data_IF_235708123551
#
_entry.id   IF_235708123551
#
_cell.length_a   1.000
_cell.length_b   1.000
_cell.length_c   1.000
_cell.angle_alpha   90.00
_cell.angle_beta   90.00
_cell.angle_gamma   90.00
#
_symmetry.space_group_name_H-M   'P 1'
#
loop_
_entity.id
_entity.type
_entity.pdbx_description
1 polymer ?
#
# COMPACT_ATOMS: atom_id res chain seq x y z
N UNK A 1 6.01 -4.38 10.55
CA UNK A 1 5.13 -5.21 11.07
C UNK A 1 6.08 -6.66 11.22
N UNK A 2 5.62 -7.74 12.12
CA UNK A 2 5.83 -8.92 12.25
C UNK A 2 7.16 -8.64 12.85
N UNK A 3 8.05 -7.79 12.07
CA UNK A 3 9.97 -7.63 12.84
C UNK A 3 9.78 -6.45 13.70
N UNK A 4 8.33 -5.97 14.04
CA UNK A 4 8.27 -4.79 15.24
C UNK A 4 9.19 -3.79 14.71
N UNK A 5 9.22 -3.24 13.34
CA UNK A 5 9.34 -1.98 12.62
C UNK A 5 8.47 -1.30 12.40
N UNK A 6 6.91 -1.07 12.72
CA UNK A 6 6.08 -0.11 12.82
C UNK A 6 5.87 0.45 11.70
N UNK A 7 5.58 0.01 10.68
CA UNK A 7 5.46 0.67 9.44
C UNK A 7 4.34 1.45 9.52
N UNK A 8 4.64 2.77 8.56
CA UNK A 8 3.70 3.48 8.27
C UNK A 8 3.60 3.30 6.09
N UNK A 9 2.03 2.75 5.56
CA UNK A 9 2.18 2.82 4.54
C UNK A 9 0.89 3.81 4.47
N UNK A 10 1.22 4.07 2.87
CA UNK A 10 0.59 5.59 2.06
C UNK A 10 -0.31 4.80 0.92
N UNK A 11 -1.06 4.69 0.97
CA UNK A 11 -2.25 3.93 0.12
C UNK A 11 -1.80 4.56 -1.27
N UNK A 12 -1.56 6.04 -1.84
CA UNK A 12 -1.69 6.59 -3.12
C UNK A 12 -3.47 6.91 -2.93
N UNK A 13 -3.82 7.26 -4.52
CA UNK A 13 -5.13 7.42 -4.79
C UNK A 13 -6.04 6.57 -5.28
N UNK A 14 -5.65 5.20 -5.31
CA UNK A 14 -6.24 3.96 -5.56
C UNK A 14 -6.17 3.20 -4.21
N UNK A 15 -6.30 2.96 -3.09
CA UNK A 15 -6.13 2.08 -2.36
C UNK A 15 -6.69 0.32 -2.65
N UNK A 16 -5.55 0.09 -2.51
CA UNK A 16 -5.48 -1.60 -3.36
C UNK A 16 -5.19 -1.76 -4.28
N UNK A 17 -4.98 -0.74 -5.38
CA UNK A 17 -4.26 -0.52 -6.68
C UNK A 17 -5.29 -1.46 -7.39
N UNK A 18 -4.60 -2.35 -8.42
CA UNK A 18 -5.46 -2.13 -9.73
C UNK A 18 -6.05 -3.34 -9.84
N UNK A 19 -6.22 -4.59 -8.89
CA UNK A 19 -6.85 -4.97 -8.22
C UNK A 19 -8.48 -4.77 -7.99
N UNK A 20 -8.69 -3.41 -7.67
CA UNK A 20 -9.97 -2.89 -6.96
C UNK A 20 -10.64 -2.75 -8.24
N UNK A 21 -10.35 -2.99 -9.82
CA UNK A 21 -10.91 -2.06 -10.98
C UNK A 21 -11.27 -3.76 -11.50
N UNK A 22 -10.81 -4.61 -11.00
CA UNK A 22 -10.97 -6.13 -11.66
C UNK A 22 -11.63 -6.62 -11.09
N UNK A 23 -12.98 -7.64 -11.83
CA UNK A 23 -14.21 -8.42 -10.83
C UNK A 23 -13.73 -9.68 -10.37
N UNK A 24 -13.67 -10.49 -11.51
CA UNK A 24 -12.87 -11.89 -11.26
C UNK A 24 -11.40 -12.02 -10.88
N UNK A 25 -10.98 -13.36 -10.16
CA UNK A 25 -9.41 -13.27 -9.76
C UNK A 25 -9.33 -14.70 -9.71
N UNK A 26 -8.96 -15.51 -10.88
CA UNK A 26 -9.13 -17.27 -10.84
C UNK A 26 -7.68 -17.89 -10.65
N UNK A 27 -6.91 -16.60 -10.19
CA UNK A 27 -5.60 -17.13 -10.27
C UNK A 27 -4.44 -17.01 -8.96
N UNK A 28 -5.60 -16.24 -8.23
CA UNK A 28 -4.70 -16.26 -7.01
C UNK A 28 -4.69 -17.60 -6.01
N UNK A 29 -3.41 -18.02 -5.67
CA UNK A 29 -3.11 -19.26 -4.76
C UNK A 29 -4.13 -19.21 -3.64
N UNK A 30 -4.75 -20.11 -3.31
CA UNK A 30 -5.58 -20.07 -1.80
C UNK A 30 -6.94 -19.33 -1.76
N UNK A 31 -7.66 -19.44 -3.50
CA UNK A 31 -8.98 -19.53 -3.10
C UNK A 31 -9.32 -19.71 -4.83
N UNK A 32 -10.58 -20.98 -4.27
CA UNK A 32 -10.21 -22.13 -5.11
C UNK A 32 -11.37 -21.60 -6.66
N UNK A 33 -12.32 -20.58 -5.93
CA UNK A 33 -13.57 -19.69 -6.57
C UNK A 33 -14.01 -18.56 -6.28
N UNK A 34 -14.46 -17.68 -6.87
CA UNK A 34 -15.32 -16.94 -6.93
C UNK A 34 -14.21 -15.36 -5.93
N UNK A 35 -13.25 -15.93 -6.61
CA UNK A 35 -12.40 -14.42 -5.67
C UNK A 35 -12.85 -13.20 -6.37
N UNK A 36 -13.02 -12.21 -5.69
CA UNK A 36 -13.50 -10.60 -5.99
C UNK A 36 -11.90 -10.06 -5.63
N UNK A 37 -11.47 -8.93 -7.29
CA UNK A 37 -10.52 -8.37 -6.55
C UNK A 37 -10.32 -7.37 -5.66
N UNK A 38 -11.58 -6.65 -5.28
CA UNK A 38 -11.85 -5.81 -4.68
C UNK A 38 -11.99 -6.77 -3.05
N UNK A 39 -12.59 -7.53 -3.13
CA UNK A 39 -12.36 -8.48 -1.42
C UNK A 39 -11.03 -8.76 -1.32
N UNK A 40 -10.13 -9.68 -2.06
CA UNK A 40 -8.61 -9.42 -1.94
C UNK A 40 -8.22 -8.55 -1.45
N UNK A 41 -8.09 -7.57 -1.16
CA UNK A 41 -7.53 -6.14 -1.34
C UNK A 41 -8.06 -5.97 -0.34
N UNK A 42 -9.19 -6.25 -0.05
CA UNK A 42 -9.72 -5.93 1.60
C UNK A 42 -9.22 -6.67 2.56
N UNK A 43 -9.26 -7.76 2.32
CA UNK A 43 -8.66 -9.45 3.22
C UNK A 43 -6.99 -8.69 3.47
N UNK A 44 -6.58 -8.12 2.45
CA UNK A 44 -4.75 -7.77 2.51
C UNK A 44 -5.09 -6.26 3.33
N UNK A 45 -5.64 -5.84 3.40
CA UNK A 45 -5.83 -4.21 4.31
C UNK A 45 -6.11 -4.97 5.40
N UNK A 46 -6.71 -5.46 5.91
CA UNK A 46 -7.15 -5.93 7.12
C UNK A 46 -6.03 -6.86 7.71
N UNK A 47 -5.61 -7.64 6.86
CA UNK A 47 -3.72 -8.57 6.79
C UNK A 47 -2.73 -7.32 8.00
N UNK A 48 -2.43 -6.15 7.04
CA UNK A 48 -1.59 -5.15 7.32
C UNK A 48 -1.82 -4.96 8.63
N UNK A 49 -3.79 -4.61 8.81
CA UNK A 49 -3.45 -3.32 10.58
C UNK A 49 -3.34 -4.47 11.60
N UNK A 50 -3.78 -5.90 10.98
CA UNK A 50 -3.77 -6.72 12.27
C UNK A 50 -2.42 -6.80 12.64
N UNK A 51 -1.52 -6.89 12.03
CA UNK A 51 0.02 -6.67 12.51
C UNK A 51 -0.14 -5.03 12.87
N UNK A 52 -0.50 -4.13 13.18
CA UNK A 52 -0.93 -2.91 13.60
C UNK A 52 0.46 -1.76 12.67
N UNK A 53 -0.29 -2.19 11.25
CA UNK A 53 0.70 -1.53 9.98
C UNK A 53 -0.26 0.08 10.21
N UNK A 54 0.67 1.22 10.16
CA UNK A 54 0.03 2.32 10.09
C UNK A 54 -0.47 2.69 8.92
N UNK A 55 -2.04 3.13 8.27
CA UNK A 55 -2.08 2.44 7.21
C UNK A 55 -2.80 4.51 6.83
N UNK A 56 -2.01 5.35 6.19
CA UNK A 56 -2.61 6.92 5.90
C UNK A 56 -2.83 6.63 4.40
N UNK A 57 -4.30 7.49 3.98
CA UNK A 57 -5.11 7.84 3.04
C UNK A 57 -4.18 9.05 2.23
N UNK A 58 -3.19 9.00 1.54
CA UNK A 58 -1.96 10.15 1.63
C UNK A 58 -1.58 9.98 -0.04
N UNK A 59 -1.91 10.95 -0.59
CA UNK A 59 -0.31 10.75 -1.85
C UNK A 59 1.13 11.49 -1.74
N UNK A 60 1.67 10.62 -2.45
CA UNK A 60 3.45 11.36 -2.37
C UNK A 60 3.15 11.97 -3.29
N UNK A 61 4.06 13.10 -3.74
CA UNK A 61 4.11 14.06 -4.91
C UNK A 61 5.17 14.28 -5.01
N UNK A 62 6.48 14.34 -3.71
CA UNK A 62 7.95 14.37 -3.83
C UNK A 62 8.67 13.52 -2.76
N UNK A 63 9.88 12.96 -3.25
CA UNK A 63 10.95 11.92 -2.29
C UNK A 63 12.37 12.95 -2.49
N UNK A 64 12.80 13.09 -1.33
CA UNK A 64 14.49 13.14 -1.23
C UNK A 64 15.32 12.35 -0.84
N UNK A 65 16.09 11.43 -1.51
CA UNK A 65 16.46 10.47 -1.35
C UNK A 65 17.88 10.43 -1.01
N UNK A 66 18.68 11.56 -1.32
CA UNK A 66 20.25 12.13 -0.87
C UNK A 66 20.29 12.19 0.29
N UNK A 67 19.49 12.22 1.26
CA UNK A 67 19.65 13.10 2.60
C UNK A 67 19.18 11.27 3.70
N UNK A 68 18.86 11.48 4.95
CA UNK A 68 18.69 10.78 5.45
C UNK A 68 18.31 11.91 6.96
N UNK A 69 17.04 11.10 7.59
CA UNK A 69 16.28 10.34 7.00
C UNK A 69 15.71 10.90 5.95
N UNK A 70 14.96 9.36 5.03
CA UNK A 70 14.71 9.96 3.64
C UNK A 70 13.66 10.87 4.20
N UNK A 71 12.82 12.03 3.40
CA UNK A 71 11.77 12.71 3.42
C UNK A 71 10.95 12.46 1.86
N UNK A 72 9.59 12.61 2.59
CA UNK A 72 8.20 12.38 1.66
C UNK A 72 7.87 13.09 1.68
N UNK A 73 7.32 14.35 0.57
CA UNK A 73 6.04 15.21 0.91
C UNK A 73 4.50 14.56 0.13
N UNK A 74 3.73 14.61 0.78
CA UNK A 74 2.19 14.17 0.34
C UNK A 74 1.67 15.22 0.04
N UNK A 75 0.48 15.37 0.30
CA UNK A 75 -0.92 15.80 -0.05
C UNK A 75 -0.98 16.88 1.05
N UNK A 76 -1.48 15.70 2.17
CA UNK A 76 -1.49 16.13 3.49
C UNK A 76 -1.16 15.99 4.39
N UNK A 77 0.72 15.49 4.53
CA UNK A 77 1.29 16.14 5.61
C UNK A 77 3.48 15.93 5.03
N UNK A 78 4.03 16.08 5.41
CA UNK A 78 5.28 15.66 5.54
C UNK A 78 5.76 14.30 5.84
N UNK A 79 6.52 13.64 5.57
CA UNK A 79 7.14 11.90 6.44
C UNK A 79 8.07 11.93 5.60
N UNK A 80 8.62 10.76 7.32
CA UNK A 80 10.63 10.54 7.16
C UNK A 80 10.59 9.50 7.49
N UNK A 81 11.66 8.62 6.81
CA UNK A 81 11.61 6.90 7.28
C UNK A 81 13.42 6.50 7.33
N UNK A 82 13.69 5.93 7.80
CA UNK A 82 15.10 5.36 8.01
C UNK A 82 14.81 4.18 6.30
N UNK A 83 13.90 3.79 5.97
CA UNK A 83 13.70 3.27 5.25
C UNK A 83 12.84 2.96 4.43
N UNK A 84 12.73 3.36 2.85
CA UNK A 84 11.56 3.42 1.83
C UNK A 84 11.75 1.81 1.69
N UNK A 85 10.01 1.33 0.94
CA UNK A 85 9.69 0.52 0.43
C UNK A 85 8.57 1.08 -0.85
N UNK A 86 9.19 1.06 -2.14
CA UNK A 86 8.47 1.52 -3.04
C UNK A 86 7.47 0.80 -3.93
N UNK A 87 6.59 0.67 -3.50
CA UNK A 87 5.22 -0.11 -4.25
C UNK A 87 4.20 0.65 -4.70
N UNK A 88 4.44 1.17 -5.40
CA UNK A 88 2.95 2.64 -6.28
C UNK A 88 2.48 1.62 -7.50
N UNK A 89 3.29 0.57 -7.69
CA UNK A 89 2.52 -0.16 -8.87
C UNK A 89 2.45 0.27 -10.43
N UNK A 90 1.83 0.80 -11.63
CA UNK A 90 1.98 1.36 -12.44
C UNK A 90 0.18 2.26 -12.97
N UNK A 91 0.09 2.77 -13.57
CA UNK A 91 -1.51 2.75 -14.41
C UNK A 91 -1.30 2.19 -15.79
N UNK A 92 -2.44 1.24 -16.23
CA UNK A 92 -2.93 1.12 -17.39
C UNK A 92 -3.08 2.38 -18.52
N UNK A 93 -2.23 2.49 -19.15
CA UNK A 93 -3.06 3.67 -20.24
C UNK A 93 -3.82 3.26 -21.31
#
# INVERSE_FOLDING_TARGET
ARANLKPLLVTGLQMGGQLTTTTEVDNWPGDVEGLMGPDLMERMRQHAERFQTEIVFDQIQSVKLQERPFKLTGDSGEYSCDALIVATGASAQ
#
